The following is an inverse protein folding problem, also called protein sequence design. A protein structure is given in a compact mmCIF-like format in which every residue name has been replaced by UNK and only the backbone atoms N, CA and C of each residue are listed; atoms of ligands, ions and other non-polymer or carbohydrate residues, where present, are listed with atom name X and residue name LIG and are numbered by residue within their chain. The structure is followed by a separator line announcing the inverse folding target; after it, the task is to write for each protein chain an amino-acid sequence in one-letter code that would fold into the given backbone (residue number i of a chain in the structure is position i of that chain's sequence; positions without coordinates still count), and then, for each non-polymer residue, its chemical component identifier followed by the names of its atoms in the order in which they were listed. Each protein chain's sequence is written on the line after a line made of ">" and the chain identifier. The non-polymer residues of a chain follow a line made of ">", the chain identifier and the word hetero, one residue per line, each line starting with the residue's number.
data_IF_049269424738
#
_entry.id   IF_049269424738
#
_cell.length_a   1.000
_cell.length_b   1.000
_cell.length_c   1.000
_cell.angle_alpha   90.00
_cell.angle_beta   90.00
_cell.angle_gamma   90.00
#
_symmetry.space_group_name_H-M   'P 1'
#
loop_
_entity.id
_entity.type
_entity.pdbx_description
1 polymer ?
#
# COMPACT_ATOMS: atom_id res chain seq x y z
N UNK A 1 59.49 -70.50 -22.44
CA UNK A 1 58.97 -71.56 -21.26
C UNK A 1 58.31 -70.44 -20.48
N UNK A 2 56.82 -70.04 -20.51
CA UNK A 2 55.93 -70.72 -19.49
C UNK A 2 56.14 -69.73 -18.30
N UNK A 3 55.46 -69.11 -17.32
CA UNK A 3 54.03 -69.34 -17.12
C UNK A 3 52.87 -67.87 -17.17
N UNK A 4 51.92 -67.81 -17.67
CA UNK A 4 50.97 -67.05 -17.62
C UNK A 4 49.95 -67.12 -16.31
N UNK A 5 49.88 -66.48 -15.64
CA UNK A 5 48.89 -66.78 -13.83
C UNK A 5 47.44 -65.38 -14.57
N UNK A 6 46.82 -65.78 -14.20
CA UNK A 6 45.13 -65.36 -13.89
C UNK A 6 44.91 -64.55 -13.03
N UNK A 7 44.56 -63.37 -13.19
CA UNK A 7 43.15 -63.11 -12.00
C UNK A 7 41.96 -62.90 -12.53
N UNK A 8 41.21 -63.50 -11.33
CA UNK A 8 39.82 -63.87 -11.08
C UNK A 8 39.16 -62.47 -11.63
N UNK A 9 37.72 -62.95 -11.91
CA UNK A 9 36.94 -61.96 -12.20
C UNK A 9 36.45 -62.08 -11.02
N UNK A 10 35.78 -60.45 -10.29
CA UNK A 10 35.10 -60.45 -9.80
C UNK A 10 33.97 -59.14 -10.28
N UNK A 11 32.69 -59.27 -10.58
CA UNK A 11 32.15 -58.48 -10.69
C UNK A 11 31.46 -57.58 -9.59
N UNK A 12 31.77 -56.32 -9.94
CA UNK A 12 30.99 -55.28 -8.62
C UNK A 12 30.03 -55.04 -9.10
N UNK A 13 29.14 -55.23 -9.04
CA UNK A 13 27.54 -54.72 -8.31
C UNK A 13 27.45 -53.32 -7.62
N UNK A 14 27.26 -52.24 -8.91
CA UNK A 14 27.25 -50.74 -8.36
C UNK A 14 25.58 -51.14 -7.92
N UNK A 15 25.01 -51.17 -6.65
CA UNK A 15 23.61 -50.88 -6.38
C UNK A 15 23.17 -49.65 -6.71
N UNK A 16 22.37 -49.10 -6.90
CA UNK A 16 22.07 -47.68 -7.44
C UNK A 16 21.02 -47.95 -6.19
N UNK A 17 21.34 -46.89 -5.17
CA UNK A 17 20.58 -46.73 -3.85
C UNK A 17 19.97 -45.55 -4.54
N UNK A 18 18.58 -45.45 -4.78
CA UNK A 18 17.62 -44.55 -5.07
C UNK A 18 16.92 -44.05 -3.53
N UNK A 19 17.58 -42.88 -3.16
CA UNK A 19 17.56 -42.24 -1.58
C UNK A 19 15.72 -42.06 -2.04
N UNK A 20 15.07 -42.77 -1.76
CA UNK A 20 13.65 -42.12 -1.33
C UNK A 20 13.56 -41.38 -0.37
N UNK A 21 13.18 -40.50 -0.69
CA UNK A 21 12.95 -39.25 0.33
C UNK A 21 11.26 -39.63 0.85
N UNK A 22 11.30 -40.80 1.91
CA UNK A 22 9.68 -41.02 2.40
C UNK A 22 9.29 -39.68 2.54
N UNK A 23 7.90 -39.51 2.02
CA UNK A 23 6.89 -38.80 2.49
C UNK A 23 6.51 -39.29 3.95
N UNK A 24 6.92 -38.94 5.12
CA UNK A 24 6.50 -39.39 6.63
C UNK A 24 5.16 -38.28 6.56
N UNK A 25 3.94 -39.37 6.28
CA UNK A 25 2.76 -38.71 6.67
C UNK A 25 2.99 -38.68 8.30
N UNK A 26 2.79 -37.90 8.90
CA UNK A 26 2.60 -37.51 10.54
C UNK A 26 1.21 -37.28 10.50
N UNK A 27 0.60 -38.33 10.48
CA UNK A 27 -0.79 -38.63 10.31
C UNK A 27 -1.86 -37.54 11.94
N UNK A 28 -1.29 -37.13 12.82
CA UNK A 28 -1.47 -36.50 13.98
C UNK A 28 -1.76 -34.66 13.35
N UNK A 29 -0.30 -34.56 12.99
CA UNK A 29 -0.16 -33.19 11.82
C UNK A 29 -0.97 -32.86 10.95
N UNK A 30 -1.18 -33.96 9.95
CA UNK A 30 -2.52 -33.88 9.06
C UNK A 30 -3.62 -33.85 9.66
N UNK A 31 -3.87 -34.05 10.31
CA UNK A 31 -5.53 -34.61 11.11
C UNK A 31 -5.65 -32.52 11.74
N UNK A 32 -4.34 -32.01 12.59
CA UNK A 32 -4.73 -30.79 13.52
C UNK A 32 -4.86 -30.35 11.53
N UNK A 33 -3.88 -30.04 10.59
CA UNK A 33 -4.10 -28.82 9.70
C UNK A 33 -5.37 -29.12 8.83
N UNK A 34 -5.81 -29.95 8.91
CA UNK A 34 -7.11 -30.25 7.96
C UNK A 34 -8.58 -29.59 8.67
N UNK A 35 -8.34 -29.81 10.55
CA UNK A 35 -9.29 -29.39 11.24
C UNK A 35 -9.01 -27.89 11.52
N UNK A 36 -8.06 -27.03 10.97
CA UNK A 36 -7.83 -25.84 10.83
C UNK A 36 -8.16 -25.17 9.66
N UNK A 37 -8.00 -26.03 8.46
CA UNK A 37 -8.45 -25.65 7.38
C UNK A 37 -10.09 -25.45 7.22
N UNK A 38 -10.63 -26.56 7.79
CA UNK A 38 -12.11 -26.47 8.18
C UNK A 38 -12.38 -25.28 8.73
N UNK A 39 -12.02 -24.80 9.56
CA UNK A 39 -12.45 -23.74 10.63
C UNK A 39 -12.23 -22.01 9.82
N UNK A 40 -11.09 -22.61 9.53
CA UNK A 40 -10.57 -21.01 8.82
C UNK A 40 -11.17 -20.64 7.58
N UNK A 41 -11.32 -21.75 6.79
CA UNK A 41 -11.28 -21.79 5.31
C UNK A 41 -12.67 -22.18 4.62
N UNK A 42 -13.39 -21.31 4.05
CA UNK A 42 -14.63 -22.13 3.51
C UNK A 42 -14.86 -22.32 1.94
N UNK A 43 -13.65 -23.33 1.78
CA UNK A 43 -13.70 -23.43 0.37
C UNK A 43 -13.97 -25.02 0.72
N UNK A 44 -15.08 -25.26 -0.24
CA UNK A 44 -15.55 -26.94 -0.21
C UNK A 44 -14.41 -27.74 -0.85
N UNK A 45 -14.19 -28.47 -0.28
CA UNK A 45 -13.68 -29.67 -0.86
C UNK A 45 -11.83 -29.38 -0.94
N UNK A 46 -11.11 -28.54 -0.78
CA UNK A 46 -9.82 -28.46 -0.46
C UNK A 46 -9.43 -29.39 1.15
N UNK A 47 -8.48 -30.21 0.88
CA UNK A 47 -7.74 -30.69 1.95
C UNK A 47 -6.19 -30.39 2.01
N UNK A 48 -5.24 -30.81 2.71
CA UNK A 48 -3.84 -31.08 3.08
C UNK A 48 -3.83 -32.46 2.96
N UNK A 49 -3.42 -33.01 1.71
CA UNK A 49 -3.53 -34.23 1.44
C UNK A 49 -1.94 -35.44 1.99
N UNK A 50 -1.49 -34.13 2.36
CA UNK A 50 0.43 -34.69 2.36
C UNK A 50 1.19 -33.67 3.01
N UNK A 51 2.54 -33.84 3.76
CA UNK A 51 2.83 -32.73 4.78
C UNK A 51 4.48 -33.98 4.21
N UNK A 52 5.42 -32.53 4.10
CA UNK A 52 6.85 -33.06 4.19
C UNK A 52 7.65 -32.01 4.72
N UNK A 53 8.67 -32.43 5.87
CA UNK A 53 9.61 -31.64 6.56
C UNK A 53 10.89 -32.05 5.86
N UNK A 54 11.77 -30.93 5.75
CA UNK A 54 13.45 -31.09 5.03
C UNK A 54 14.26 -29.93 5.88
N UNK A 55 15.12 -29.80 6.36
CA UNK A 55 15.93 -28.91 6.55
C UNK A 55 15.16 -27.59 7.39
N UNK A 56 14.59 -28.13 8.20
CA UNK A 56 13.68 -27.13 8.86
C UNK A 56 12.46 -26.02 8.41
N UNK A 57 12.50 -26.45 6.54
CA UNK A 57 11.41 -25.78 6.36
C UNK A 57 10.13 -27.72 5.98
N UNK A 58 8.99 -27.01 5.66
CA UNK A 58 7.75 -27.37 5.91
C UNK A 58 6.90 -27.44 4.18
N UNK A 59 6.72 -28.86 3.90
CA UNK A 59 5.79 -28.49 2.40
C UNK A 59 4.22 -29.11 2.68
N UNK A 60 3.39 -27.91 2.37
CA UNK A 60 2.00 -28.61 2.48
C UNK A 60 1.28 -28.76 1.12
N UNK A 61 1.10 -30.03 0.62
CA UNK A 61 0.39 -30.61 -0.51
C UNK A 61 -1.51 -30.73 0.00
N UNK A 62 -1.37 -29.72 -1.19
CA UNK A 62 -3.10 -29.26 -1.23
C UNK A 62 -3.67 -30.05 -2.00
N UNK A 63 -4.64 -30.66 -1.60
CA UNK A 63 -5.58 -31.67 -2.66
C UNK A 63 -7.28 -31.12 -2.88
N UNK A 64 -7.69 -31.25 -3.95
CA UNK A 64 -9.21 -31.05 -3.68
C UNK A 64 -9.55 -32.56 -5.09
N UNK A 65 -10.71 -32.46 -4.97
CA UNK A 65 -11.65 -34.13 -5.96
C UNK A 65 -11.25 -33.90 -7.39
N UNK A 66 -10.71 -32.73 -7.75
CA UNK A 66 -9.75 -32.57 -9.36
C UNK A 66 -8.52 -31.68 -9.15
N UNK A 67 -7.55 -31.94 -9.87
CA UNK A 67 -6.60 -30.83 -10.38
C UNK A 67 -7.11 -29.33 -9.92
N UNK A 68 -5.91 -28.37 -10.48
CA UNK A 68 -6.33 -26.82 -10.44
C UNK A 68 -5.71 -26.48 -11.79
N UNK A 69 -6.81 -26.07 -11.84
CA UNK A 69 -6.62 -24.92 -13.49
C UNK A 69 -6.03 -23.49 -13.04
N UNK A 70 -5.28 -23.18 -13.79
CA UNK A 70 -4.64 -21.47 -13.48
C UNK A 70 -6.17 -20.56 -13.28
N UNK A 71 -6.44 -20.20 -12.89
CA UNK A 71 -7.57 -18.76 -11.89
C UNK A 71 -8.41 -19.89 -10.82
N UNK A 72 -7.99 -21.01 -10.75
CA UNK A 72 -9.09 -21.44 -9.88
C UNK A 72 -8.82 -21.65 -8.28
N UNK A 73 -8.04 -20.43 -7.96
CA UNK A 73 -7.50 -20.06 -6.78
C UNK A 73 -7.70 -18.98 -6.90
N UNK A 74 -8.84 -18.12 -6.38
CA UNK A 74 -8.82 -16.77 -6.19
C UNK A 74 -8.25 -15.82 -4.79
N UNK A 75 -7.73 -14.84 -4.74
CA UNK A 75 -6.85 -14.02 -4.15
C UNK A 75 -7.45 -14.22 -2.40
N UNK A 76 -8.54 -14.23 -2.17
CA UNK A 76 -8.91 -14.58 -0.60
C UNK A 76 -8.78 -15.48 -0.24
N UNK A 77 -8.75 -16.62 -0.76
CA UNK A 77 -8.93 -18.26 -0.45
C UNK A 77 -7.23 -18.27 -0.62
N UNK A 78 -6.43 -17.62 -1.50
CA UNK A 78 -5.14 -18.26 -1.32
C UNK A 78 -4.22 -16.92 0.03
N UNK A 79 -5.32 -16.25 0.25
CA UNK A 79 -3.91 -15.22 1.56
C UNK A 79 -4.97 -15.85 2.39
N UNK A 80 -6.10 -16.65 2.62
CA UNK A 80 -6.62 -16.93 3.63
C UNK A 80 -5.78 -18.36 3.75
N UNK A 81 -5.42 -19.01 3.11
CA UNK A 81 -4.31 -20.00 3.73
C UNK A 81 -3.10 -19.66 3.83
N UNK A 82 -2.45 -18.71 3.69
CA UNK A 82 -1.19 -18.11 3.96
C UNK A 82 -1.68 -17.85 5.31
N UNK A 83 -2.18 -17.10 5.78
CA UNK A 83 -2.36 -16.85 6.88
C UNK A 83 -3.23 -18.06 8.46
N UNK A 84 -3.45 -18.61 7.48
CA UNK A 84 -4.49 -20.17 8.10
C UNK A 84 -2.81 -20.89 8.68
N UNK A 85 -2.00 -20.88 8.38
CA UNK A 85 -0.87 -21.50 8.77
C UNK A 85 0.57 -20.99 8.92
N UNK A 86 0.83 -19.95 9.14
CA UNK A 86 1.53 -18.72 9.52
C UNK A 86 2.40 -19.35 10.57
N UNK A 87 1.21 -19.87 11.73
CA UNK A 87 1.75 -20.47 12.89
C UNK A 87 2.99 -21.50 12.60
N UNK A 88 2.66 -22.07 11.85
CA UNK A 88 3.91 -22.96 11.36
C UNK A 88 5.54 -22.20 11.22
N UNK A 89 5.83 -21.26 11.12
CA UNK A 89 6.97 -20.15 11.51
C UNK A 89 7.79 -20.54 12.97
N UNK A 90 6.94 -21.08 13.56
CA UNK A 90 7.36 -21.17 15.36
C UNK A 90 8.41 -22.21 15.35
N UNK A 91 7.90 -23.46 14.46
CA UNK A 91 8.69 -24.65 14.22
C UNK A 91 9.68 -24.70 12.82
N UNK A 92 9.21 -24.04 11.79
CA UNK A 92 9.77 -24.11 10.60
C UNK A 92 9.72 -22.59 9.83
N UNK A 93 11.13 -22.78 9.38
CA UNK A 93 11.87 -22.02 8.60
C UNK A 93 11.33 -21.01 7.68
N UNK A 94 10.52 -22.02 6.76
CA UNK A 94 9.58 -22.16 5.84
C UNK A 94 8.69 -22.92 5.48
N UNK A 95 7.29 -21.93 4.69
CA UNK A 95 6.40 -23.17 4.76
C UNK A 95 5.98 -23.04 3.37
N UNK A 96 6.21 -24.16 2.31
CA UNK A 96 5.55 -24.17 0.99
C UNK A 96 3.97 -24.64 0.52
N UNK A 97 3.44 -24.26 0.31
CA UNK A 97 2.36 -24.38 -0.36
C UNK A 97 2.33 -24.90 -1.41
N UNK A 98 1.64 -26.11 -2.28
CA UNK A 98 1.95 -27.21 -3.52
C UNK A 98 0.64 -27.45 -3.67
N UNK A 99 -0.02 -27.53 -4.95
CA UNK A 99 -0.66 -27.65 -5.44
C UNK A 99 -0.97 -28.72 -7.01
N UNK A 100 -1.57 -29.84 -7.03
CA UNK A 100 -1.12 -30.23 -8.69
C UNK A 100 -1.93 -29.66 -9.51
N UNK A 101 -1.66 -28.83 -10.63
CA UNK A 101 -1.62 -28.63 -11.74
C UNK A 101 -2.23 -29.59 -12.84
N UNK A 102 -3.51 -29.34 -13.21
CA UNK A 102 -4.39 -30.54 -14.03
C UNK A 102 -3.46 -30.33 -15.54
N UNK A 103 -2.85 -29.31 -15.73
CA UNK A 103 -1.99 -29.56 -17.61
C UNK A 103 -1.15 -30.20 -17.37
N UNK A 104 0.13 -30.03 -16.07
CA UNK A 104 1.24 -30.81 -16.24
C UNK A 104 1.37 -32.03 -15.23
N UNK A 105 0.51 -32.35 -14.26
CA UNK A 105 0.24 -33.55 -13.64
C UNK A 105 1.34 -33.13 -12.41
N UNK A 106 2.16 -31.89 -12.17
CA UNK A 106 3.08 -31.71 -11.10
C UNK A 106 2.48 -31.15 -10.33
N UNK A 107 3.53 -31.53 -8.95
CA UNK A 107 3.21 -30.67 -7.61
C UNK A 107 3.69 -28.85 -8.19
N UNK A 108 2.87 -27.91 -8.14
CA UNK A 108 3.76 -26.64 -8.13
C UNK A 108 2.91 -25.68 -7.16
N UNK A 109 4.17 -24.48 -7.17
CA UNK A 109 3.59 -23.37 -5.75
C UNK A 109 2.46 -22.99 -6.33
N UNK A 110 1.39 -23.31 -4.80
CA UNK A 110 -0.23 -22.58 -5.13
C UNK A 110 -0.08 -21.26 -5.73
N UNK A 111 0.69 -20.29 -5.97
CA UNK A 111 1.40 -18.96 -5.87
C UNK A 111 0.37 -19.14 -7.60
N UNK A 112 0.91 -20.14 -8.22
CA UNK A 112 1.03 -20.31 -9.98
C UNK A 112 -0.50 -20.39 -10.34
N UNK A 113 -1.09 -21.19 -9.68
CA UNK A 113 -2.51 -21.33 -9.65
C UNK A 113 -3.79 -20.45 -9.38
N UNK A 114 -3.24 -19.15 -8.71
CA UNK A 114 -3.87 -18.02 -8.17
C UNK A 114 -4.26 -17.41 -9.39
N UNK A 115 -5.67 -16.62 -9.45
CA UNK A 115 -5.93 -15.68 -10.66
C UNK A 115 -4.94 -14.50 -10.28
N UNK A 116 -4.15 -14.60 -11.33
CA UNK A 116 -3.12 -13.04 -11.43
C UNK A 116 -4.02 -12.01 -12.44
N UNK A 117 -4.68 -10.84 -12.64
CA UNK A 117 -4.30 -10.39 -12.85
C UNK A 117 -3.48 -9.20 -12.86
N UNK A 118 -2.91 -8.88 -14.15
CA UNK A 118 -1.61 -8.30 -14.27
C UNK A 118 -1.45 -6.87 -13.61
N UNK A 119 0.00 -6.31 -12.93
CA UNK A 119 0.17 -5.07 -12.23
C UNK A 119 -0.17 -3.89 -13.28
N UNK A 120 -0.86 -3.11 -12.56
CA UNK A 120 -1.35 -1.99 -13.53
C UNK A 120 -0.05 -0.94 -13.06
N UNK A 121 0.59 -0.40 -14.41
CA UNK A 121 1.95 0.23 -13.69
C UNK A 121 1.23 1.38 -14.64
N UNK A 122 1.10 3.05 -13.38
CA UNK A 122 0.70 4.07 -13.36
C UNK A 122 0.95 4.61 -15.24
N UNK A 123 0.34 5.61 -16.02
CA UNK A 123 0.67 5.95 -17.27
C UNK A 123 0.34 7.28 -17.14
N UNK A 124 1.70 8.53 -16.91
CA UNK A 124 1.29 9.72 -16.82
C UNK A 124 0.27 10.31 -18.09
N UNK A 125 -0.76 11.00 -17.59
CA UNK A 125 -1.60 11.55 -18.52
C UNK A 125 -0.63 12.78 -19.37
N UNK A 126 -1.00 12.60 -20.35
CA UNK A 126 -0.34 13.65 -21.63
C UNK A 126 -0.86 15.16 -21.61
N UNK A 127 -0.17 15.81 -20.90
CA UNK A 127 -0.85 17.27 -20.93
C UNK A 127 0.26 18.46 -21.84
N UNK A 128 -0.36 19.19 -22.80
CA UNK A 128 -0.06 19.93 -23.67
C UNK A 128 -0.04 21.62 -23.48
N UNK A 129 0.10 21.87 -21.82
CA UNK A 129 0.17 22.97 -21.45
C UNK A 129 1.54 23.44 -22.12
N UNK A 130 1.44 24.84 -22.26
CA UNK A 130 2.28 25.81 -23.24
C UNK A 130 3.45 26.10 -21.87
N UNK A 131 4.20 24.78 -21.19
CA UNK A 131 5.29 24.86 -20.80
C UNK A 131 6.49 23.94 -21.06
N UNK A 132 7.45 24.37 -21.28
CA UNK A 132 8.97 23.57 -21.57
C UNK A 132 8.98 21.94 -20.56
N UNK A 133 9.06 20.76 -21.00
CA UNK A 133 9.00 20.00 -20.08
C UNK A 133 10.79 19.65 -19.70
N UNK A 134 11.19 19.99 -18.61
CA UNK A 134 12.90 19.83 -18.34
C UNK A 134 13.15 19.02 -17.48
N UNK A 135 12.12 17.99 -16.77
CA UNK A 135 12.84 16.92 -16.14
C UNK A 135 13.78 16.92 -15.40
N UNK A 136 13.40 17.06 -13.89
CA UNK A 136 14.80 16.63 -13.36
C UNK A 136 15.82 18.06 -12.61
N UNK A 137 15.27 19.07 -12.80
CA UNK A 137 16.73 19.88 -12.05
C UNK A 137 17.04 19.59 -10.77
N UNK A 138 18.10 19.82 -10.38
CA UNK A 138 18.77 18.58 -9.80
C UNK A 138 18.01 19.10 -8.29
N UNK A 139 17.14 17.95 -7.57
CA UNK A 139 16.78 17.65 -6.24
C UNK A 139 18.25 18.09 -5.34
N UNK A 140 17.79 19.78 -4.80
CA UNK A 140 19.32 19.86 -3.50
C UNK A 140 18.44 19.39 -2.14
N UNK A 141 18.43 17.55 -2.52
CA UNK A 141 18.26 17.64 -1.24
C UNK A 141 16.85 17.25 -0.61
N UNK A 142 15.54 16.52 -1.02
CA UNK A 142 14.43 16.04 -0.87
C UNK A 142 13.48 17.09 -0.31
N UNK A 143 12.98 17.79 -1.04
CA UNK A 143 12.08 18.60 -1.48
C UNK A 143 10.65 17.59 -1.09
N UNK A 144 10.53 17.18 0.39
CA UNK A 144 9.57 16.13 0.52
C UNK A 144 7.99 17.08 0.23
N UNK A 145 6.98 16.07 -0.19
CA UNK A 145 5.81 16.19 0.22
C UNK A 145 5.51 16.22 1.25
N UNK A 146 5.70 15.78 2.45
CA UNK A 146 5.35 15.61 3.84
C UNK A 146 5.59 15.80 5.32
N UNK A 147 5.29 17.00 5.93
CA UNK A 147 5.94 17.05 6.67
C UNK A 147 5.43 16.35 8.42
N UNK A 148 6.33 16.52 9.41
CA UNK A 148 5.68 16.51 10.82
C UNK A 148 5.09 17.45 11.27
N UNK A 149 3.89 16.75 12.28
CA UNK A 149 2.94 17.88 12.83
C UNK A 149 3.58 19.04 13.50
N UNK A 150 2.90 20.08 13.01
CA UNK A 150 3.25 21.56 12.90
C UNK A 150 4.27 22.12 13.04
N UNK A 151 5.47 21.38 12.31
CA UNK A 151 6.91 21.84 12.04
C UNK A 151 7.42 20.80 11.16
N UNK A 152 8.29 22.53 10.30
CA UNK A 152 9.25 22.07 8.83
C UNK A 152 10.25 20.68 9.30
N UNK A 153 10.82 20.39 8.61
CA UNK A 153 11.63 19.33 8.39
C UNK A 153 12.27 19.32 9.29
N UNK A 154 12.06 17.94 10.23
CA UNK A 154 12.58 17.35 11.04
C UNK A 154 13.69 16.17 10.38
N UNK A 155 15.05 16.28 10.87
CA UNK A 155 16.26 15.69 10.08
C UNK A 155 16.19 14.57 10.91
N UNK A 156 15.54 13.10 10.53
CA UNK A 156 15.88 12.17 11.56
C UNK A 156 16.31 10.78 10.66
N UNK A 157 16.91 9.75 12.06
CA UNK A 157 17.46 8.76 10.98
C UNK A 157 16.44 8.21 9.85
N UNK A 158 15.64 8.36 9.51
CA UNK A 158 14.70 7.79 8.70
C UNK A 158 14.80 8.84 7.17
N UNK A 159 16.08 10.42 7.02
CA UNK A 159 15.68 11.20 6.60
C UNK A 159 15.94 10.64 5.00
N UNK A 160 15.25 10.91 4.40
CA UNK A 160 15.09 10.30 2.50
C UNK A 160 14.39 9.19 2.45
N UNK A 161 14.04 8.18 3.42
CA UNK A 161 13.67 6.77 3.49
C UNK A 161 11.59 7.33 3.39
N UNK A 162 11.08 6.31 2.49
CA UNK A 162 9.92 6.32 1.98
C UNK A 162 9.07 4.88 2.96
N UNK A 163 7.91 5.39 3.40
CA UNK A 163 7.58 4.25 4.19
C UNK A 163 5.94 4.04 3.99
N UNK A 164 5.32 2.99 3.26
CA UNK A 164 4.34 2.55 3.08
C UNK A 164 3.46 1.74 4.11
N UNK A 165 2.56 2.55 4.90
CA UNK A 165 1.96 1.31 5.96
C UNK A 165 0.48 1.14 4.97
N UNK A 166 0.68 -0.70 5.55
CA UNK A 166 -0.75 -1.03 5.49
C UNK A 166 -1.73 -1.35 7.02
N UNK A 167 -2.53 -0.55 6.72
CA UNK A 167 -3.62 -0.39 8.16
C UNK A 167 -4.29 -1.57 8.76
N UNK A 168 -4.21 -2.82 7.90
CA UNK A 168 -4.73 -4.15 8.11
C UNK A 168 -5.82 -3.84 7.48
N UNK A 169 -7.16 -5.07 7.80
CA UNK A 169 -8.36 -4.72 7.29
C UNK A 169 -9.39 -3.79 7.61
N UNK A 170 -10.70 -3.61 6.56
CA UNK A 170 -11.37 -2.72 7.32
C UNK A 170 -12.65 -3.13 6.62
N UNK A 171 -13.58 -2.14 6.94
CA UNK A 171 -15.09 -2.72 6.28
C UNK A 171 -14.87 -2.82 4.32
N UNK A 172 -15.35 -4.50 4.38
CA UNK A 172 -15.61 -4.71 3.15
C UNK A 172 -16.98 -5.47 2.84
N UNK A 173 -17.27 -5.20 1.42
CA UNK A 173 -18.93 -5.95 1.51
C UNK A 173 -18.72 -7.00 0.46
N UNK A 174 -19.26 -8.26 1.05
CA UNK A 174 -19.08 -9.56 0.72
C UNK A 174 -20.15 -9.74 -0.40
N UNK A 175 -20.75 -8.43 -1.03
CA UNK A 175 -22.19 -8.99 -1.86
C UNK A 175 -23.26 -9.12 -1.32
N UNK A 176 -23.63 -9.37 0.18
CA UNK A 176 -24.37 -9.67 1.07
C UNK A 176 -24.58 -8.77 2.37
N UNK A 177 -23.23 -7.80 2.08
CA UNK A 177 -23.16 -6.70 3.27
C UNK A 177 -21.75 -6.54 3.50
N UNK A 178 -21.81 -5.00 4.20
CA UNK A 178 -19.78 -4.45 4.92
C UNK A 178 -19.99 -5.53 5.94
N UNK A 179 -19.05 -6.64 5.88
CA UNK A 179 -18.15 -6.90 7.05
C UNK A 179 -16.65 -6.70 7.47
N UNK A 180 -16.71 -6.95 8.36
CA UNK A 180 -15.04 -6.90 8.72
C UNK A 180 -14.51 -7.97 8.56
N UNK A 181 -13.54 -8.19 8.77
CA UNK A 181 -12.69 -9.67 8.44
C UNK A 181 -12.61 -10.45 9.68
N UNK A 182 -12.29 -10.00 10.95
CA UNK A 182 -12.12 -10.44 12.16
C UNK A 182 -13.87 -9.56 12.97
N UNK A 183 -14.80 -10.62 13.68
CA UNK A 183 -15.44 -10.31 14.28
C UNK A 183 -15.10 -9.28 15.65
N UNK A 184 -16.02 -8.93 16.65
CA UNK A 184 -16.32 -8.22 18.01
C UNK A 184 -15.54 -9.41 18.83
N UNK A 185 -14.46 -9.26 19.34
CA UNK A 185 -13.77 -10.16 20.23
C UNK A 185 -13.24 -9.34 21.59
N UNK A 186 -13.53 -9.45 22.67
CA UNK A 186 -13.38 -8.75 23.77
C UNK A 186 -13.92 -7.19 23.88
N UNK A 187 -15.23 -6.95 22.81
CA UNK A 187 -15.70 -5.22 22.79
C UNK A 187 -14.65 -4.33 21.90
N UNK A 188 -13.51 -6.06 20.94
CA UNK A 188 -13.46 -4.60 20.37
C UNK A 188 -12.82 -5.82 18.74
N UNK A 189 -12.84 -4.66 18.03
CA UNK A 189 -12.72 -5.25 16.50
C UNK A 189 -11.15 -4.64 15.93
N UNK A 190 -10.13 -6.26 15.83
CA UNK A 190 -9.36 -6.10 15.47
C UNK A 190 -8.59 -5.32 14.56
N UNK A 191 -9.76 -5.28 13.15
CA UNK A 191 -9.40 -4.48 12.02
C UNK A 191 -9.54 -3.05 12.33
N UNK A 192 -9.83 -2.42 13.54
CA UNK A 192 -10.11 -1.23 13.63
C UNK A 192 -8.76 -0.98 14.79
N UNK A 193 -8.53 -1.33 15.68
CA UNK A 193 -6.88 -1.16 16.60
C UNK A 193 -6.01 -1.52 16.13
N UNK A 194 -6.00 -1.97 15.11
CA UNK A 194 -4.79 -1.82 13.53
C UNK A 194 -4.76 -0.60 13.08
N UNK A 195 -5.75 -0.14 12.35
CA UNK A 195 -5.77 1.00 12.02
C UNK A 195 -5.43 2.49 13.07
N UNK A 196 -6.50 2.70 14.25
CA UNK A 196 -6.11 3.68 15.23
C UNK A 196 -4.68 3.12 15.94
N UNK A 197 -4.11 2.27 16.14
CA UNK A 197 -2.90 2.14 16.46
C UNK A 197 -1.49 3.09 15.43
N UNK A 198 -2.38 2.73 13.81
CA UNK A 198 -1.15 3.28 12.97
C UNK A 198 -0.90 4.65 12.76
N UNK A 199 -2.44 4.66 12.59
CA UNK A 199 -3.22 6.60 12.51
C UNK A 199 -2.68 7.36 13.60
N UNK A 200 -2.82 6.93 14.95
CA UNK A 200 -2.36 7.51 16.05
C UNK A 200 -0.84 7.74 16.45
N UNK A 201 -0.38 6.54 16.20
CA UNK A 201 0.87 6.44 16.69
C UNK A 201 2.06 6.58 15.53
N UNK A 202 1.92 5.38 14.91
CA UNK A 202 3.36 4.99 13.91
C UNK A 202 3.14 5.95 13.52
N UNK A 203 2.48 6.47 12.00
CA UNK A 203 2.55 7.67 11.53
C UNK A 203 3.29 8.56 11.84
N UNK A 204 2.78 8.85 13.04
CA UNK A 204 3.42 10.28 13.89
C UNK A 204 5.05 10.18 14.19
N UNK A 205 5.39 8.81 14.81
CA UNK A 205 6.63 8.55 14.88
C UNK A 205 7.67 7.66 13.82
N UNK A 206 7.14 7.76 12.54
CA UNK A 206 7.66 7.55 11.83
C UNK A 206 8.09 9.01 10.81
N UNK A 207 7.13 9.31 10.93
CA UNK A 207 7.10 11.24 10.35
C UNK A 207 7.96 11.45 11.11
N UNK A 208 8.35 11.62 12.51
CA UNK A 208 9.10 12.57 13.49
C UNK A 208 10.25 12.14 13.23
N UNK A 209 10.79 10.69 13.16
CA UNK A 209 12.17 9.82 12.94
C UNK A 209 12.77 10.54 11.36
N UNK A 210 11.60 10.90 11.03
CA UNK A 210 11.83 12.21 9.45
C UNK A 210 11.88 11.21 8.17
N UNK A 211 10.81 10.28 8.01
CA UNK A 211 10.47 9.23 7.36
C UNK A 211 9.09 10.31 6.34
N UNK A 212 9.30 9.79 4.72
CA UNK A 212 8.00 9.83 3.80
C UNK A 212 7.14 9.15 4.19
N UNK A 213 5.66 9.23 4.46
CA UNK A 213 4.89 8.31 5.23
C UNK A 213 3.79 8.35 4.53
N UNK A 214 3.27 7.17 3.81
CA UNK A 214 2.01 6.88 2.81
C UNK A 214 1.11 5.60 3.74
N UNK A 215 0.14 5.89 3.20
CA UNK A 215 -0.81 4.61 3.80
C UNK A 215 -1.68 4.22 3.07
N UNK A 216 -1.72 3.29 3.11
CA UNK A 216 -2.89 2.07 1.79
C UNK A 216 -4.76 2.29 2.11
N UNK A 217 -4.90 2.79 3.19
CA UNK A 217 -6.06 3.43 3.67
C UNK A 217 -6.26 4.63 3.97
N UNK A 218 -7.37 5.05 4.12
CA UNK A 218 -7.62 6.90 4.95
C UNK A 218 -6.96 7.07 6.09
N UNK A 219 -6.12 7.83 6.41
CA UNK A 219 -5.10 8.08 7.69
C UNK A 219 -5.59 9.64 8.58
N UNK A 220 -6.97 9.96 7.88
CA UNK A 220 -7.80 11.10 8.68
C UNK A 220 -9.42 10.14 9.52
N UNK A 221 -9.00 10.27 11.22
CA UNK A 221 -9.91 9.32 11.74
C UNK A 221 -11.17 10.53 11.76
N UNK A 222 -11.13 11.72 11.21
CA UNK A 222 -12.39 12.87 10.80
C UNK A 222 -12.77 12.04 10.07
N UNK A 223 -14.24 12.02 10.26
CA UNK A 223 -15.71 11.67 9.29
C UNK A 223 -16.40 12.91 8.68
N UNK A 224 -15.43 13.95 8.79
CA UNK A 224 -16.04 15.82 7.91
C UNK A 224 -14.92 15.46 7.21
N UNK A 225 -15.48 15.80 5.83
CA UNK A 225 -14.69 16.21 4.77
C UNK A 225 -15.31 17.43 3.74
N UNK A 226 -13.79 18.16 2.97
CA UNK A 226 -14.45 19.27 3.37
C UNK A 226 -13.41 19.68 1.95
N UNK A 227 -14.10 19.57 0.54
CA UNK A 227 -13.27 19.74 -0.44
C UNK A 227 -13.34 21.51 -1.39
N UNK A 228 -12.20 22.00 -1.48
CA UNK A 228 -12.63 23.41 -2.12
C UNK A 228 -11.65 23.10 -3.21
N UNK A 229 -12.71 23.45 -4.24
CA UNK A 229 -11.82 23.34 -6.13
C UNK A 229 -11.57 24.44 -6.97
N UNK A 230 -10.72 25.12 -7.19
CA UNK A 230 -10.71 25.73 -8.18
C UNK A 230 -11.72 26.55 -9.02
N UNK A 231 -12.86 25.62 -9.15
CA UNK A 231 -14.62 25.88 -9.88
C UNK A 231 -15.28 26.29 -9.38
N UNK A 232 -15.08 26.02 -8.34
CA UNK A 232 -16.14 26.51 -6.99
C UNK A 232 -16.11 28.45 -6.94
N UNK A 233 -14.72 29.04 -7.48
CA UNK A 233 -15.25 30.76 -7.54
C UNK A 233 -14.79 31.11 -6.44
N UNK A 234 -15.12 32.41 -6.31
CA UNK A 234 -15.66 33.43 -4.47
C UNK A 234 -16.43 32.94 -4.02
N UNK A 235 -16.09 33.12 -2.75
CA UNK A 235 -14.94 32.95 -1.71
C UNK A 235 -14.29 31.76 -1.35
N UNK A 236 -14.77 30.90 -2.04
CA UNK A 236 -13.81 29.85 -1.37
C UNK A 236 -13.19 29.42 -2.50
N UNK A 237 -12.69 30.05 -3.20
CA UNK A 237 -11.20 30.41 -4.30
C UNK A 237 -10.93 31.12 -4.94
N UNK A 238 -9.80 32.06 -5.09
CA UNK A 238 -9.75 33.46 -5.18
C UNK A 238 -8.32 33.48 -6.01
N UNK A 239 -8.30 34.19 -6.65
CA UNK A 239 -6.76 34.46 -7.80
C UNK A 239 -6.36 35.74 -7.56
N UNK A 240 -4.74 35.82 -7.54
CA UNK A 240 -3.71 37.01 -7.74
C UNK A 240 -3.29 36.68 -8.91
N UNK A 241 -2.72 37.88 -9.74
CA UNK A 241 -1.62 37.42 -10.97
C UNK A 241 -2.55 37.24 -11.86
N UNK A 242 -1.74 36.14 -12.81
CA UNK A 242 -2.00 35.87 -14.17
C UNK A 242 -1.99 34.25 -13.77
N UNK A 243 -3.52 33.64 -14.16
CA UNK A 243 -3.79 31.98 -14.26
C UNK A 243 -4.98 32.17 -15.48
N UNK A 244 -4.26 30.52 -15.84
CA UNK A 244 -5.47 30.57 -17.05
C UNK A 244 -5.29 28.45 -16.93
N UNK A 245 -6.64 28.46 -17.50
CA UNK A 245 -7.46 27.01 -17.59
C UNK A 245 -6.04 25.98 -18.15
N UNK A 246 -6.15 24.79 -17.45
CA UNK A 246 -5.16 24.05 -18.03
C UNK A 246 -5.52 23.21 -19.10
N UNK A 247 -4.97 22.13 -19.83
CA UNK A 247 -5.18 21.52 -21.39
C UNK A 247 -6.10 20.48 -21.35
N UNK A 248 -6.16 20.08 -19.85
CA UNK A 248 -7.09 18.50 -19.69
C UNK A 248 -8.28 18.89 -18.23
N UNK A 249 -8.93 17.51 -18.27
CA UNK A 249 -9.67 17.85 -16.62
C UNK A 249 -8.96 17.65 -15.66
N UNK A 250 -9.03 18.60 -14.31
CA UNK A 250 -8.29 18.61 -13.20
C UNK A 250 -9.35 17.25 -12.37
N UNK A 251 -9.49 17.84 -11.20
CA UNK A 251 -10.37 16.95 -10.06
C UNK A 251 -11.80 17.56 -9.98
N UNK A 252 -13.17 16.69 -10.99
CA UNK A 252 -14.12 17.04 -10.84
C UNK A 252 -14.65 18.25 -11.94
N UNK A 253 -13.85 19.21 -12.38
CA UNK A 253 -13.82 19.76 -13.01
C UNK A 253 -12.31 20.43 -14.13
N UNK A 254 -12.15 21.93 -13.76
CA UNK A 254 -11.17 22.50 -14.79
C UNK A 254 -9.53 22.09 -13.82
N UNK A 255 -8.45 22.55 -13.98
CA UNK A 255 -7.41 23.06 -13.25
C UNK A 255 -6.48 24.15 -13.75
N UNK A 256 -5.92 25.28 -13.09
CA UNK A 256 -5.60 26.35 -13.35
C UNK A 256 -3.89 26.48 -13.17
N UNK A 257 -3.30 27.49 -13.89
CA UNK A 257 -1.99 27.09 -13.90
C UNK A 257 -1.55 28.62 -14.34
N UNK A 258 0.26 28.98 -13.81
CA UNK A 258 0.17 29.79 -13.62
C UNK A 258 1.72 29.81 -14.20
N UNK A 259 2.43 30.82 -14.34
CA UNK A 259 4.05 30.49 -14.72
C UNK A 259 5.08 30.76 -13.35
N UNK A 260 5.25 29.81 -13.10
CA UNK A 260 6.86 30.31 -11.86
C UNK A 260 7.76 31.60 -12.38
N UNK A 261 7.54 31.86 -10.87
CA UNK A 261 8.03 33.43 -10.98
C UNK A 261 9.27 33.01 -9.91
N UNK A 262 10.76 34.37 -9.83
CA UNK A 262 11.72 34.38 -8.82
C UNK A 262 11.00 34.96 -7.48
N UNK A 263 9.60 35.40 -7.77
CA UNK A 263 9.08 36.36 -6.56
C UNK A 263 7.81 35.76 -6.78
N UNK A 264 7.49 35.83 -5.85
CA UNK A 264 5.35 35.94 -5.96
C UNK A 264 4.72 37.21 -6.56
N UNK A 265 3.79 36.47 -7.94
CA UNK A 265 3.60 37.90 -8.54
C UNK A 265 2.32 36.93 -8.98
N UNK A 266 2.06 35.60 -8.38
CA UNK A 266 0.88 35.51 -8.87
C UNK A 266 -0.03 34.46 -7.60
N UNK A 267 -1.03 33.97 -7.08
CA UNK A 267 -1.40 32.93 -6.03
C UNK A 267 -3.05 32.80 -6.01
N UNK A 268 -2.88 31.44 -5.76
CA UNK A 268 -4.59 30.77 -5.70
C UNK A 268 -4.94 30.50 -4.26
N UNK A 269 -5.79 30.64 -3.47
CA UNK A 269 -6.24 30.49 -2.51
C UNK A 269 -7.41 29.91 -2.46
N UNK A 270 -7.39 29.17 -1.84
CA UNK A 270 -8.70 28.32 -1.11
C UNK A 270 -8.85 28.34 0.30
N UNK A 271 -9.99 28.44 0.42
CA UNK A 271 -11.10 29.00 1.83
C UNK A 271 -11.76 28.31 2.24
N UNK A 272 -11.48 27.15 3.01
CA UNK A 272 -12.55 26.00 3.57
C UNK A 272 -13.31 26.93 4.35
N UNK A 273 -14.56 26.09 4.91
CA UNK A 273 -15.63 26.58 5.21
C UNK A 273 -15.60 25.29 6.46
N UNK A 274 -14.86 25.74 7.83
CA UNK A 274 -14.87 24.74 8.84
C UNK A 274 -16.13 24.82 9.87
N UNK A 275 -16.71 24.04 9.88
CA UNK A 275 -18.08 24.39 10.31
C UNK A 275 -17.93 23.61 12.13
N UNK A 276 -17.20 22.92 12.17
CA UNK A 276 -16.52 22.23 13.16
C UNK A 276 -15.47 22.16 14.13
N UNK A 277 -14.63 22.42 14.90
CA UNK A 277 -13.78 22.03 15.49
C UNK A 277 -12.78 20.97 15.61
N UNK A 278 -12.21 20.69 15.12
CA UNK A 278 -11.32 19.40 15.26
C UNK A 278 -9.77 19.33 14.49
N UNK A 279 -8.97 18.51 14.64
CA UNK A 279 -7.73 18.05 13.87
C UNK A 279 -7.96 17.78 12.52
N UNK A 280 -7.87 17.69 11.77
CA UNK A 280 -7.83 17.67 9.83
C UNK A 280 -7.03 17.60 9.39
N UNK A 281 -6.67 16.63 8.49
CA UNK A 281 -5.79 16.05 7.93
C UNK A 281 -5.73 17.19 6.37
N UNK A 282 -5.02 17.81 6.01
CA UNK A 282 -4.98 18.92 4.88
C UNK A 282 -3.85 17.49 4.01
N UNK A 283 -4.61 17.77 2.36
CA UNK A 283 -4.48 17.10 1.17
C UNK A 283 -4.67 17.89 0.13
N UNK A 284 -3.64 17.76 -0.75
CA UNK A 284 -4.31 18.68 -1.95
C UNK A 284 -4.17 17.38 -3.22
N UNK A 285 -4.26 17.68 -4.36
CA UNK A 285 -4.49 17.17 -5.84
C UNK A 285 -4.28 18.33 -6.48
N UNK A 286 -3.20 17.72 -7.80
CA UNK A 286 -3.21 18.59 -8.90
C UNK A 286 -2.91 17.85 -10.15
N UNK A 287 -2.66 18.05 -11.50
CA UNK A 287 -2.56 17.31 -12.41
C UNK A 287 -0.90 17.51 -12.63
N UNK A 288 -0.77 16.51 -12.40
CA UNK A 288 1.06 16.02 -12.43
C UNK A 288 1.59 16.17 -13.90
N UNK A 289 2.77 16.24 -14.21
CA UNK A 289 3.55 16.39 -15.44
C UNK A 289 5.40 16.95 -15.48
N UNK A 290 5.90 16.62 -16.01
CA UNK A 290 7.10 16.33 -15.90
C UNK A 290 7.50 18.44 -16.79
N UNK A 291 6.30 18.97 -16.68
CA UNK A 291 6.53 20.28 -16.84
C UNK A 291 5.84 21.09 -15.77
N UNK A 292 5.93 20.29 -14.81
CA UNK A 292 5.30 21.11 -13.24
C UNK A 292 6.65 21.68 -12.29
N UNK A 293 7.10 23.00 -11.83
CA UNK A 293 8.01 23.57 -11.07
C UNK A 293 8.01 22.04 -9.72
N UNK A 294 9.23 21.31 -8.81
CA UNK A 294 9.04 20.56 -8.32
C UNK A 294 9.28 21.46 -6.67
N UNK A 295 9.05 22.70 -6.22
CA UNK A 295 9.30 23.86 -5.31
C UNK A 295 8.14 23.93 -4.81
N UNK A 296 6.90 23.89 -5.86
CA UNK A 296 5.86 24.72 -4.81
C UNK A 296 5.23 24.98 -3.71
N UNK A 297 5.31 26.25 -3.40
CA UNK A 297 5.20 26.69 -2.07
C UNK A 297 3.47 26.41 -1.81
N UNK A 298 3.01 26.41 -0.76
CA UNK A 298 1.51 26.09 -0.17
C UNK A 298 1.89 26.67 1.16
N UNK A 299 0.91 27.45 1.23
CA UNK A 299 0.96 28.48 2.67
C UNK A 299 -0.56 27.66 3.67
N UNK A 300 -0.66 27.20 4.52
CA UNK A 300 -1.40 26.82 5.16
C UNK A 300 -2.12 27.61 6.63
N UNK A 301 -3.28 28.50 6.88
CA UNK A 301 -3.17 29.34 7.70
C UNK A 301 -4.47 28.28 8.53
N UNK A 302 -3.64 28.04 9.95
CA UNK A 302 -4.68 27.23 10.66
C UNK A 302 -5.11 27.52 12.01
N UNK A 303 -5.11 27.30 12.68
CA UNK A 303 -5.96 27.73 14.14
C UNK A 303 -4.14 28.18 15.44
N UNK A 304 -2.96 27.57 14.84
CA UNK A 304 -2.07 27.28 15.39
C UNK A 304 -1.02 28.38 14.71
N UNK A 305 -1.84 28.99 13.68
CA UNK A 305 -0.60 30.43 12.33
C UNK A 305 -0.61 29.77 11.35
N UNK A 306 0.40 30.33 11.27
CA UNK A 306 0.82 29.07 9.31
C UNK A 306 2.10 28.65 9.13
N UNK A 307 1.65 27.84 8.65
CA UNK A 307 2.65 26.46 7.77
C UNK A 307 2.66 26.45 6.53
N UNK A 308 4.15 26.47 5.71
CA UNK A 308 4.40 26.32 4.57
C UNK A 308 5.24 25.01 4.34
N UNK A 309 4.83 24.59 2.99
CA UNK A 309 5.43 23.31 2.47
C UNK A 309 5.58 23.32 1.49
N UNK A 310 6.89 22.83 0.83
CA UNK A 310 7.10 22.93 -0.81
C UNK A 310 6.40 21.77 -0.89
N UNK A 311 5.74 21.41 -2.43
CA UNK A 311 5.37 20.53 -3.01
C UNK A 311 6.12 20.58 -4.18
N UNK A 312 6.21 18.89 -4.92
CA UNK A 312 6.69 18.60 -5.68
C UNK A 312 5.68 17.91 -6.89
N UNK A 313 5.12 19.32 -7.79
CA UNK A 313 4.49 18.90 -8.88
C UNK A 313 4.46 17.61 -9.71
N UNK A 314 5.49 17.78 -10.30
CA UNK A 314 5.70 16.53 -11.46
C UNK A 314 5.37 15.00 -11.17
N UNK A 315 5.10 14.44 -9.78
CA UNK A 315 4.87 13.64 -9.32
C UNK A 315 3.28 13.05 -8.31
N UNK A 316 2.93 12.42 -8.26
CA UNK A 316 2.20 12.07 -6.80
C UNK A 316 0.87 12.76 -7.30
N UNK A 317 0.19 13.23 -8.33
CA UNK A 317 -0.57 14.01 -8.57
C UNK A 317 -1.45 13.28 -8.84
N UNK A 318 -3.08 13.62 -9.22
CA UNK A 318 -3.98 13.01 -9.57
C UNK A 318 -4.71 12.08 -8.55
N UNK A 319 -3.73 11.85 -7.49
CA UNK A 319 -4.09 11.60 -6.24
C UNK A 319 -4.36 12.47 -4.80
N UNK A 320 -4.80 11.94 -3.80
CA UNK A 320 -4.62 13.02 -2.57
C UNK A 320 -3.51 12.92 -2.34
N UNK A 321 -3.00 14.15 -2.05
CA UNK A 321 -1.39 14.21 -1.50
C UNK A 321 -1.49 15.09 -0.21
N UNK A 322 -1.41 14.31 0.90
CA UNK A 322 -1.73 15.01 2.79
C UNK A 322 -0.36 16.10 2.77
N UNK A 323 -0.77 17.17 2.84
CA UNK A 323 0.09 18.12 3.45
C UNK A 323 0.82 18.28 5.19
N UNK A 324 0.06 17.52 5.41
CA UNK A 324 0.07 17.92 7.29
C UNK A 324 -1.41 17.39 8.26
N UNK A 325 -1.51 17.64 9.39
CA UNK A 325 -2.66 17.69 10.09
C UNK A 325 -2.51 18.78 11.04
N UNK A 326 -3.84 19.82 11.63
CA UNK A 326 -3.73 20.64 12.01
C UNK A 326 -4.98 21.31 12.88
N UNK A 327 -5.14 21.62 14.01
CA UNK A 327 -6.13 22.43 13.79
C UNK A 327 -7.16 23.12 13.98
N UNK A 328 -8.41 23.64 13.75
CA UNK A 328 -9.06 24.26 12.79
C UNK A 328 -10.04 24.48 13.66
N UNK A 329 -10.79 26.00 14.32
CA UNK A 329 -11.67 26.33 15.09
C UNK A 329 -12.77 26.20 13.82
N UNK A 330 -14.30 25.32 14.41
CA UNK A 330 -15.37 25.87 13.82
C UNK A 330 -15.53 27.77 13.56
N UNK A 331 -15.79 28.13 12.53
CA UNK A 331 -16.16 29.34 11.60
C UNK A 331 -15.09 29.98 11.98
N UNK A 332 -13.56 29.68 12.06
CA UNK A 332 -12.11 30.35 11.64
C UNK A 332 -12.22 31.02 10.23
N UNK A 333 -11.57 31.83 10.25
CA UNK A 333 -10.94 32.24 9.12
C UNK A 333 -9.39 31.38 8.27
N UNK A 334 -9.63 30.53 7.32
CA UNK A 334 -8.39 29.76 7.33
C UNK A 334 -8.59 29.36 5.36
N UNK A 335 -7.18 29.22 5.53
CA UNK A 335 -6.44 29.04 3.63
C UNK A 335 -5.44 28.06 3.95
N UNK A 336 -5.34 27.68 2.43
CA UNK A 336 -4.63 27.23 1.89
C UNK A 336 -4.18 27.87 0.81
N UNK A 337 -3.19 28.66 0.12
CA UNK A 337 -2.38 29.51 -0.89
C UNK A 337 -1.46 28.87 -1.50
N UNK A 338 -1.53 28.70 -2.71
CA UNK A 338 -0.34 28.30 -3.76
C UNK A 338 0.42 29.70 -3.86
N UNK A 339 1.71 29.70 -4.29
CA UNK A 339 2.48 30.88 -4.63
C UNK A 339 2.63 30.51 -5.76
N UNK A 340 3.31 30.98 -6.87
CA UNK A 340 3.86 31.05 -8.05
C UNK A 340 5.35 31.49 -8.29
N UNK A 341 5.77 31.73 -6.66
CA UNK A 341 7.37 31.93 -6.19
C UNK A 341 8.17 30.29 -6.60
N UNK A 342 9.04 30.11 -7.06
CA UNK A 342 9.81 29.16 -7.85
C UNK A 342 11.23 29.33 -7.88
N UNK A 343 12.33 28.75 -7.48
CA UNK A 343 13.61 28.99 -7.90
C UNK A 343 13.75 28.04 -9.40
N UNK A 344 13.04 27.28 -10.56
CA UNK A 344 12.48 27.13 -11.48
C UNK A 344 12.05 27.71 -12.13
N UNK A 345 12.81 28.63 -13.44
CA UNK A 345 11.82 29.67 -14.18
C UNK A 345 11.19 29.13 -15.42
N UNK A 346 10.20 29.74 -15.55
CA UNK A 346 8.91 29.00 -16.39
C UNK A 346 8.73 27.53 -16.73
N UNK A 347 8.32 26.90 -15.19
CA UNK A 347 7.99 25.98 -15.48
C UNK A 347 6.49 25.88 -14.50
N UNK A 348 5.20 24.92 -15.21
CA UNK A 348 4.13 25.14 -14.52
C UNK A 348 3.46 25.09 -12.93
N UNK A 349 3.02 25.93 -12.60
CA UNK A 349 2.35 26.13 -10.92
C UNK A 349 1.07 25.30 -11.07
N UNK A 350 0.18 24.82 -10.50
CA UNK A 350 -0.58 24.02 -10.96
C UNK A 350 -1.75 24.41 -9.69
N UNK A 351 -2.79 24.79 -9.75
CA UNK A 351 -3.75 24.92 -8.60
C UNK A 351 -5.05 24.06 -8.95
N UNK A 352 -5.61 22.68 -8.00
CA UNK A 352 -7.07 22.41 -8.70
C UNK A 352 -7.57 22.24 -7.05
N UNK A 353 -7.27 21.03 -6.45
CA UNK A 353 -7.76 21.21 -5.49
C UNK A 353 -7.53 20.70 -3.88
N UNK A 354 -7.88 21.17 -2.79
CA UNK A 354 -7.43 21.08 -1.62
C UNK A 354 -8.79 20.35 -0.29
N UNK A 355 -8.20 19.31 0.28
CA UNK A 355 -8.99 19.05 1.02
C UNK A 355 -8.70 18.60 2.30
N UNK A 356 -9.63 18.70 3.42
CA UNK A 356 -9.42 18.85 5.08
C UNK A 356 -10.44 17.72 5.12
N UNK A 357 -9.98 17.11 5.97
CA UNK A 357 -10.59 15.82 6.64
C UNK A 357 -10.63 14.82 5.90
N UNK A 358 -10.91 13.25 6.40
CA UNK A 358 -10.40 12.05 5.98
C UNK A 358 -12.63 11.78 5.56
N UNK A 359 -13.46 12.20 6.41
CA UNK A 359 -14.61 12.08 5.46
C UNK A 359 -15.43 10.32 5.86
N UNK A 360 -16.18 10.13 4.85
CA UNK A 360 -17.02 9.17 5.42
C UNK A 360 -17.05 8.00 3.43
N UNK A 361 -16.91 6.84 3.31
CA UNK A 361 -17.20 6.05 1.84
C UNK A 361 -18.34 6.47 1.80
N UNK A 362 -18.52 6.92 0.36
CA UNK A 362 -19.50 7.67 -0.28
C UNK A 362 -19.92 6.83 -1.14
N UNK A 363 -19.00 6.16 -1.96
CA UNK A 363 -18.81 5.32 -2.89
C UNK A 363 -19.05 3.82 -2.49
N UNK A 364 -19.68 2.76 -3.66
CA UNK A 364 -19.94 1.55 -3.85
C UNK A 364 -18.95 0.62 -3.69
N UNK A 365 -18.63 -0.32 -2.93
CA UNK A 365 -17.72 -1.03 -3.25
C UNK A 365 -16.83 -1.67 -4.66
N UNK A 366 -15.89 -1.37 -4.70
CA UNK A 366 -15.69 -1.71 -6.39
C UNK A 366 -15.54 -3.20 -6.86
N UNK A 367 -15.20 -4.13 -6.07
CA UNK A 367 -15.45 -5.51 -6.80
C UNK A 367 -16.94 -5.79 -6.56
N UNK A 368 -18.09 -5.46 -5.01
CA UNK A 368 -19.15 -6.03 -5.11
C UNK A 368 -20.40 -5.37 -5.11
N UNK A 369 -19.63 -4.08 -5.75
CA UNK A 369 -20.81 -3.16 -5.86
C UNK A 369 -21.74 -2.56 -4.25
N UNK A 370 -23.29 -2.55 -4.78
CA UNK A 370 -23.95 -2.13 -3.62
C UNK A 370 -24.29 -0.68 -3.27
N UNK A 371 -24.79 -0.61 -1.67
CA UNK A 371 -24.83 0.77 -1.19
C UNK A 371 -22.96 0.80 -0.90
N UNK A 372 -22.79 2.38 -0.97
CA UNK A 372 -21.41 2.96 -0.11
C UNK A 372 -21.97 2.33 1.51
N UNK A 373 -20.46 2.45 1.62
CA UNK A 373 -20.52 1.69 3.51
C UNK A 373 -21.22 2.95 4.40
N UNK A 374 -21.24 3.89 3.68
CA UNK A 374 -21.45 5.66 5.05
C UNK A 374 -20.84 4.91 6.07
N UNK A 375 -19.51 4.84 6.06
CA UNK A 375 -18.65 4.70 7.44
C UNK A 375 -17.45 5.63 7.67
N UNK A 376 -16.77 5.62 8.44
CA UNK A 376 -15.69 6.53 8.52
C UNK A 376 -14.76 5.71 7.35
N UNK A 377 -14.11 6.91 7.06
CA UNK A 377 -13.12 6.29 5.63
C UNK A 377 -12.41 5.75 5.92
N UNK A 378 -11.34 5.90 6.99
CA UNK A 378 -10.95 5.43 7.79
C UNK A 378 -10.80 4.03 8.55
N UNK A 379 -12.10 3.42 8.60
CA UNK A 379 -12.31 2.15 8.80
C UNK A 379 -13.03 1.47 7.41
N UNK A 380 -12.69 1.50 6.28
CA UNK A 380 -12.92 1.31 5.21
C UNK A 380 -11.84 0.57 4.68
N UNK A 381 -11.72 -0.80 3.80
CA UNK A 381 -10.89 -1.51 3.49
C UNK A 381 -9.93 -0.90 2.47
N UNK A 382 -8.93 -1.42 2.02
CA UNK A 382 -7.64 -0.70 1.39
C UNK A 382 -8.17 -0.55 -0.47
N UNK A 383 -9.50 -1.61 -0.79
CA UNK A 383 -9.81 -1.60 -1.88
C UNK A 383 -10.94 -0.26 -2.11
N UNK A 384 -11.56 -0.02 -1.62
CA UNK A 384 -12.31 1.17 -1.18
C UNK A 384 -11.21 2.56 -1.06
N UNK A 385 -10.69 2.81 -0.57
CA UNK A 385 -9.51 3.99 -0.44
C UNK A 385 -8.78 4.22 -1.68
N UNK A 386 -8.09 2.62 -2.09
CA UNK A 386 -7.49 2.96 -3.33
C UNK A 386 -8.03 3.03 -4.65
N UNK A 387 -9.47 2.71 -4.59
CA UNK A 387 -10.28 3.19 -5.40
C UNK A 387 -11.13 4.73 -5.22
N UNK A 388 -10.88 5.14 -4.33
CA UNK A 388 -11.13 6.65 -3.97
C UNK A 388 -9.88 7.31 -4.43
N UNK A 389 -8.50 7.23 -4.06
CA UNK A 389 -7.55 8.03 -4.68
C UNK A 389 -7.39 7.36 -6.39
N UNK A 390 -8.09 6.88 -7.01
CA UNK A 390 -8.21 6.40 -8.34
C UNK A 390 -7.35 5.57 -8.85
N UNK A 391 -6.87 4.13 -7.92
CA UNK A 391 -6.58 3.12 -8.76
C UNK A 391 -7.50 2.46 -9.84
N UNK A 392 -6.81 2.06 -10.76
CA UNK A 392 -8.17 1.96 -11.80
C UNK A 392 -8.57 0.48 -11.51
N UNK A 393 -7.81 -1.03 -10.61
CA UNK A 393 -8.44 -1.95 -11.05
C UNK A 393 -9.15 -2.37 -9.80
N UNK A 394 -9.85 -3.00 -9.38
CA UNK A 394 -10.63 -3.58 -7.94
C UNK A 394 -9.61 -4.16 -7.73
N UNK A 395 -9.29 -4.86 -6.66
CA UNK A 395 -9.22 -6.16 -5.91
C UNK A 395 -9.25 -6.51 -4.53
N UNK A 396 -9.29 -7.54 -4.65
CA UNK A 396 -9.57 -8.05 -2.75
C UNK A 396 -8.39 -7.29 -2.03
N UNK A 397 -8.80 -7.26 -0.52
CA UNK A 397 -8.31 -6.23 0.48
C UNK A 397 -6.48 -6.31 0.82
N UNK A 398 -6.45 -7.74 0.88
CA UNK A 398 -4.77 -7.65 0.88
C UNK A 398 -3.99 -7.64 -0.19
N UNK A 399 -4.63 -8.11 -1.28
CA UNK A 399 -3.65 -8.02 -3.05
C UNK A 399 -3.71 -6.46 -2.96
N UNK A 400 -4.53 -5.60 -2.54
CA UNK A 400 -4.94 -4.25 -3.07
C UNK A 400 -3.87 -3.53 -2.45
N UNK A 401 -3.27 -3.60 -1.23
CA UNK A 401 -2.39 -3.30 -0.36
C UNK A 401 -1.35 -2.68 -0.99
N UNK A 402 -0.40 -3.73 -1.11
CA UNK A 402 0.63 -3.74 -1.71
C UNK A 402 0.85 -3.39 -3.59
N UNK A 403 -0.64 -3.41 -3.86
CA UNK A 403 -0.28 -3.14 -5.69
C UNK A 403 -0.76 -1.76 -5.84
N UNK A 404 -1.82 -1.33 -4.86
CA UNK A 404 -1.74 0.36 -5.01
C UNK A 404 -0.67 1.26 -4.29
N UNK A 405 0.28 0.69 -3.55
CA UNK A 405 1.48 0.49 -2.98
C UNK A 405 2.39 1.22 -4.36
N UNK A 406 2.25 -0.23 -5.33
CA UNK A 406 3.61 -0.16 -6.27
C UNK A 406 3.08 1.01 -7.43
N UNK A 407 1.28 0.84 -7.65
CA UNK A 407 0.73 2.18 -8.74
C UNK A 407 1.29 3.33 -7.83
N UNK A 408 1.02 3.84 -6.62
CA UNK A 408 1.19 5.82 -6.32
C UNK A 408 2.88 5.90 -6.55
N UNK A 409 3.86 4.30 -6.13
CA UNK A 409 4.74 4.84 -5.92
C UNK A 409 5.18 4.75 -7.26
N UNK A 410 5.00 4.03 -7.97
CA UNK A 410 5.72 4.09 -9.42
C UNK A 410 5.52 5.65 -10.37
N UNK A 411 4.50 6.30 -9.77
CA UNK A 411 4.64 8.05 -9.80
C UNK A 411 5.63 8.61 -9.17
N UNK A 412 6.54 8.20 -8.46
CA UNK A 412 7.54 8.50 -7.93
C UNK A 412 9.05 8.83 -8.57
N UNK A 413 10.28 9.55 -7.76
CA UNK A 413 11.26 9.60 -8.54
C UNK A 413 11.94 8.35 -8.32
N UNK A 414 13.17 8.05 -9.43
CA UNK A 414 13.88 6.54 -9.06
C UNK A 414 14.44 6.36 -7.67
N UNK A 415 14.84 7.10 -6.82
CA UNK A 415 15.14 7.71 -5.72
C UNK A 415 14.47 7.27 -4.31
N UNK A 416 13.25 7.96 -4.83
CA UNK A 416 12.06 7.35 -3.50
C UNK A 416 11.29 5.92 -4.15
N UNK A 417 11.74 5.49 -4.86
CA UNK A 417 11.62 4.04 -5.22
C UNK A 417 12.46 3.06 -4.87
N UNK A 418 13.85 3.37 -4.73
CA UNK A 418 14.92 2.32 -3.98
C UNK A 418 15.07 2.54 -2.76
N UNK A 419 14.50 3.92 -1.80
CA UNK A 419 14.71 3.98 -0.70
C UNK A 419 13.22 4.01 -0.41
N UNK A 420 12.45 3.12 -0.77
CA UNK A 420 10.77 2.77 -0.35
C UNK A 420 10.76 1.68 0.29
N UNK A 421 10.04 0.84 1.50
CA UNK A 421 9.48 -0.05 2.37
C UNK A 421 7.90 0.07 1.97
N UNK A 422 7.54 -1.28 2.05
CA UNK A 422 5.92 -1.55 2.71
C UNK A 422 6.02 -2.19 3.61
N UNK A 423 5.30 -1.80 4.48
CA UNK A 423 5.30 -2.39 5.98
C UNK A 423 3.73 -2.88 6.45
N UNK A 424 3.28 -4.01 6.36
CA UNK A 424 1.86 -4.05 7.43
C UNK A 424 2.23 -4.60 8.60
N UNK A 425 1.53 -3.73 9.38
CA UNK A 425 1.19 -4.07 11.16
C UNK A 425 -0.17 -4.61 11.36
N UNK A 426 -0.51 -5.57 11.88
CA UNK A 426 -1.34 -6.50 11.92
C UNK A 426 -1.45 -7.07 13.08
N UNK A 427 -2.01 -7.09 14.27
CA UNK A 427 -3.06 -7.84 15.44
C UNK A 427 -3.19 -8.84 14.88
N UNK A 428 -3.78 -10.05 15.48
CA UNK A 428 -4.10 -11.19 15.35
C UNK A 428 -5.74 -11.55 16.16
N UNK A 429 -6.29 -11.50 15.73
CA UNK A 429 -8.01 -11.65 16.42
C UNK A 429 -7.85 -13.40 16.99
N UNK A 430 -7.01 -13.70 16.52
CA UNK A 430 -6.83 -15.31 17.12
C UNK A 430 -5.69 -15.38 18.53
N UNK A 431 -5.92 -17.24 18.90
CA UNK A 431 -5.59 -17.31 19.99
C UNK A 431 -3.95 -17.38 20.16
N UNK A 432 -2.95 -17.16 18.95
CA UNK A 432 -2.06 -16.64 19.08
C UNK A 432 -1.01 -15.71 20.26
N UNK A 433 0.66 -16.13 20.97
CA UNK A 433 0.62 -14.77 21.33
C UNK A 433 2.10 -14.38 20.49
N UNK A 434 2.31 -13.54 20.48
CA UNK A 434 3.85 -12.56 20.50
C UNK A 434 3.79 -12.29 19.58
N UNK A 435 5.21 -12.21 18.70
CA UNK A 435 5.00 -11.13 17.49
C UNK A 435 5.92 -11.80 16.52
N UNK A 436 5.60 -11.76 15.44
CA UNK A 436 6.33 -12.96 14.14
C UNK A 436 6.32 -11.67 12.91
N UNK A 437 7.13 -11.92 12.35
CA UNK A 437 7.66 -10.49 10.89
C UNK A 437 8.01 -11.83 10.22
N UNK A 438 7.43 -11.83 8.84
CA UNK A 438 7.62 -13.06 7.79
C UNK A 438 8.10 -12.24 6.57
N UNK A 439 8.60 -13.16 5.43
CA UNK A 439 8.59 -12.37 4.13
C UNK A 439 8.52 -13.71 2.77
N UNK A 440 8.17 -13.39 1.80
CA UNK A 440 8.20 -14.01 1.25
C UNK A 440 9.64 -14.74 0.81
N UNK A 441 9.89 -15.85 0.49
CA UNK A 441 11.06 -16.75 0.46
C UNK A 441 11.74 -16.66 -1.19
N UNK A 442 10.88 -15.67 -2.04
CA UNK A 442 12.15 -15.12 -3.42
C UNK A 442 11.63 -16.52 -4.15
N UNK A 443 11.07 -17.52 -4.34
CA UNK A 443 10.72 -19.02 -4.85
C UNK A 443 10.11 -18.40 -6.23
N UNK A 444 9.14 -17.77 -6.21
CA UNK A 444 8.41 -17.09 -6.98
C UNK A 444 8.64 -15.86 -7.52
N UNK A 445 8.92 -14.92 -7.15
CA UNK A 445 8.99 -13.27 -7.03
C UNK A 445 9.98 -13.43 -6.54
N UNK A 446 11.94 -12.40 -6.94
CA UNK A 446 12.65 -12.40 -6.31
C UNK A 446 12.28 -11.41 -5.37
N UNK A 447 13.51 -11.58 -3.94
CA UNK A 447 13.50 -10.55 -3.08
C UNK A 447 14.08 -9.22 -3.14
N UNK A 448 14.09 -7.98 -3.21
CA UNK A 448 14.40 -7.12 -3.04
C UNK A 448 15.76 -6.96 -1.99
N UNK A 449 16.56 -6.90 -2.35
CA UNK A 449 18.02 -6.92 -1.50
C UNK A 449 17.90 -5.87 -0.38
N UNK A 450 18.21 -5.87 0.80
CA UNK A 450 18.16 -5.47 1.83
C UNK A 450 16.74 -6.26 2.87
N UNK A 451 15.84 -7.01 1.97
CA UNK A 451 14.63 -7.37 2.99
C UNK A 451 14.55 -7.92 4.01
N UNK A 452 15.27 -9.29 4.41
CA UNK A 452 15.78 -10.25 5.10
C UNK A 452 16.65 -9.44 6.44
N UNK A 453 17.44 -8.26 5.88
CA UNK A 453 18.00 -7.81 6.98
C UNK A 453 16.53 -7.17 7.84
N UNK A 454 16.20 -6.16 7.09
CA UNK A 454 15.18 -5.90 7.75
C UNK A 454 14.37 -6.17 8.63
N UNK A 455 13.64 -7.55 7.96
CA UNK A 455 12.40 -8.16 8.71
C UNK A 455 13.20 -8.84 9.63
N UNK A 456 14.40 -9.01 9.87
CA UNK A 456 15.49 -9.86 11.03
C UNK A 456 15.65 -8.31 11.93
N UNK A 457 15.72 -7.33 11.31
CA UNK A 457 15.97 -6.35 12.78
C UNK A 457 14.68 -5.70 13.55
N UNK A 458 13.99 -5.72 12.26
CA UNK A 458 12.25 -5.33 13.21
C UNK A 458 12.12 -6.16 14.13
N UNK A 459 12.05 -7.72 13.99
CA UNK A 459 11.89 -9.30 14.69
C UNK A 459 12.48 -8.79 15.96
N UNK A 460 13.90 -8.26 15.57
CA UNK A 460 14.43 -8.23 17.00
C UNK A 460 14.44 -7.40 18.24
N UNK A 461 13.85 -6.13 17.22
CA UNK A 461 13.75 -4.83 18.40
C UNK A 461 12.02 -5.09 19.18
N UNK A 462 11.14 -6.25 18.50
CA UNK A 462 9.96 -6.66 19.33
C UNK A 462 10.32 -8.28 20.05
#
# INVERSE_FOLDING_TARGET
>A
MISKLSPVFASLLLCLSTVSFGQKSDSALLKKLNAQLELDIHQPGLWVDSVSTAEGNIKLYFSRSRSFAVGEIDETTADGLVESFLHLTDEYSKIHFLVIDRATNNWVPMQNMVTSVPRVEYKERVNTDPFAATRGGQVAGAHRVFPTGGQGRVAGPLAGKTVWLSQSHGWHNTGAGFVTQRGAFNQIVEDFVNAETIDYYLIHYLMSAGANVWTVRERDMNTREIIVNNDQGAPAYTETGSWTDGSIAGYGGTYRTSSSSNAETSSATYTPTVDSSGLYWVSVRFVAGANRATDVRYRIVHAGGTTDYTVNQEVHGDTWVYLGQFYFFAGGNYSVTISNESAEASQAIIADAVRLGGGKGQDPDCLNGGAASNRPRYEESARMYANYQGYPTCREDVTMRPVYTEWELSKGYPTEKDDAIFLSLHTNGGGGTGTESFMHDGTTNPVTAGSLQLRDSVQKQI
#
